data_IF_894799551676
#
_entry.id   IF_894799551676
#
_cell.length_a   1.000
_cell.length_b   1.000
_cell.length_c   1.000
_cell.angle_alpha   90.00
_cell.angle_beta   90.00
_cell.angle_gamma   90.00
#
_symmetry.space_group_name_H-M   'P 1'
#
loop_
_entity.id
_entity.type
_entity.pdbx_description
1 polymer ?
#
# COMPACT_ATOMS: atom_id res chain seq x y z
N UNK A 1 -16.90 8.50 -13.43
CA UNK A 1 -14.97 8.49 -13.16
C UNK A 1 -15.17 8.18 -11.44
N UNK A 2 -14.75 6.85 -10.62
CA UNK A 2 -14.59 7.07 -9.52
C UNK A 2 -13.17 6.85 -9.51
N UNK A 3 -12.28 8.57 -9.00
CA UNK A 3 -11.33 8.39 -8.30
C UNK A 3 -10.77 7.99 -7.46
N UNK A 4 -9.68 7.21 -7.52
CA UNK A 4 -9.45 6.39 -6.45
C UNK A 4 -7.98 7.17 -6.60
N UNK A 5 -7.77 7.70 -4.80
CA UNK A 5 -6.83 8.27 -4.11
C UNK A 5 -6.30 7.18 -2.83
N UNK A 6 -5.40 7.25 -2.75
CA UNK A 6 -4.79 6.43 -1.66
C UNK A 6 -4.62 7.02 -0.35
N UNK A 7 -4.14 6.32 0.36
CA UNK A 7 -4.12 6.75 1.74
C UNK A 7 -2.41 7.70 1.98
N UNK A 8 -1.37 7.14 1.13
CA UNK A 8 0.01 6.94 1.57
C UNK A 8 0.16 6.98 0.34
N UNK A 9 1.57 7.32 -0.44
CA UNK A 9 2.39 6.76 -1.45
C UNK A 9 3.71 6.97 -0.59
N UNK A 10 4.49 5.95 -1.05
CA UNK A 10 5.77 5.94 -0.54
C UNK A 10 6.63 6.11 -1.92
N UNK A 11 7.72 6.76 -2.05
CA UNK A 11 9.02 6.55 -3.21
C UNK A 11 10.14 5.78 -2.58
N UNK A 12 10.52 4.38 -3.11
CA UNK A 12 11.83 3.96 -2.98
C UNK A 12 12.52 3.78 -4.33
N UNK A 13 14.15 4.05 -3.90
CA UNK A 13 15.14 3.78 -5.17
C UNK A 13 15.04 2.19 -5.10
N UNK A 14 15.17 1.31 -5.84
CA UNK A 14 15.85 0.05 -6.13
C UNK A 14 17.08 -0.12 -6.39
N UNK A 15 18.09 -0.94 -6.00
CA UNK A 15 19.61 -1.20 -6.39
C UNK A 15 19.77 -0.72 -7.63
N UNK A 16 19.29 -0.72 -8.97
CA UNK A 16 19.58 -0.74 -10.12
C UNK A 16 19.38 1.15 -10.62
N UNK A 17 18.76 1.97 -9.08
CA UNK A 17 19.03 3.01 -9.42
C UNK A 17 17.17 3.43 -10.14
N UNK A 18 16.40 2.74 -10.00
CA UNK A 18 14.89 2.87 -10.58
C UNK A 18 14.24 3.11 -9.60
N UNK A 19 13.17 4.45 -9.49
CA UNK A 19 12.79 4.26 -8.84
C UNK A 19 11.02 3.55 -8.49
N UNK A 20 10.52 3.66 -7.48
CA UNK A 20 9.42 2.43 -7.44
C UNK A 20 8.15 3.02 -6.53
N UNK A 21 7.61 3.44 -6.78
CA UNK A 21 6.10 3.81 -6.39
C UNK A 21 5.88 2.49 -5.34
N UNK A 22 5.05 2.67 -4.18
CA UNK A 22 4.26 1.93 -3.41
C UNK A 22 3.38 2.52 -2.87
N UNK A 23 1.85 2.35 -3.01
CA UNK A 23 0.55 2.41 -2.57
C UNK A 23 0.38 2.10 -0.92
N UNK A 24 0.35 2.81 0.16
CA UNK A 24 0.67 1.97 1.67
C UNK A 24 -1.00 2.59 1.99
N UNK A 25 -1.63 1.70 2.36
CA UNK A 25 -3.01 1.80 3.28
C UNK A 25 -3.17 1.27 4.35
N UNK A 26 -2.85 2.06 6.14
CA UNK A 26 -3.46 1.43 6.68
C UNK A 26 -4.52 1.19 7.33
N UNK A 27 -4.43 -0.20 8.31
CA UNK A 27 -6.15 -0.32 8.65
C UNK A 27 -5.83 -0.55 10.16
N UNK A 28 -6.87 -0.72 10.88
CA UNK A 28 -6.77 -1.20 12.09
C UNK A 28 -6.20 -3.22 11.68
N UNK A 29 -5.88 -3.31 13.01
CA UNK A 29 -5.17 -4.66 13.17
C UNK A 29 -6.37 -5.99 12.64
N UNK A 30 -7.85 -5.83 13.49
CA UNK A 30 -8.52 -6.58 12.95
C UNK A 30 -8.95 -6.85 11.70
N UNK A 31 -8.83 -5.43 11.32
CA UNK A 31 -9.51 -5.25 9.70
C UNK A 31 -8.61 -5.53 8.87
N UNK A 32 -7.77 -6.38 8.82
CA UNK A 32 -6.72 -6.92 7.92
C UNK A 32 -7.17 -7.73 6.87
N UNK A 33 -7.63 -8.81 7.69
CA UNK A 33 -8.77 -9.91 7.41
C UNK A 33 -10.14 -9.80 6.91
N UNK A 34 -10.66 -8.28 7.17
CA UNK A 34 -12.04 -7.51 6.73
C UNK A 34 -12.23 -8.26 5.05
N UNK A 35 -13.19 -8.55 4.39
CA UNK A 35 -13.40 -9.24 2.99
C UNK A 35 -13.03 -8.06 2.23
N UNK A 36 -14.05 -7.10 2.51
CA UNK A 36 -14.26 -5.73 2.12
C UNK A 36 -12.66 -5.28 2.03
N UNK A 37 -11.81 -5.05 3.23
CA UNK A 37 -10.47 -4.33 2.76
C UNK A 37 -9.27 -5.27 1.89
N UNK A 38 -9.93 -6.84 1.95
CA UNK A 38 -8.84 -7.59 0.75
C UNK A 38 -9.07 -7.46 -0.42
N UNK A 39 -10.62 -7.31 -0.67
CA UNK A 39 -11.10 -6.89 -2.36
C UNK A 39 -11.33 -5.86 -2.77
N UNK A 40 -10.58 -4.80 -1.98
CA UNK A 40 -10.11 -3.60 -2.06
C UNK A 40 -8.68 -3.44 -2.80
N UNK A 41 -8.22 -3.99 -1.28
CA UNK A 41 -6.37 -4.68 -2.11
C UNK A 41 -6.86 -5.14 -3.23
N UNK A 42 -7.59 -5.97 -3.75
CA UNK A 42 -7.40 -6.94 -5.27
C UNK A 42 -7.55 -6.15 -6.23
N UNK A 43 -8.90 -5.38 -5.92
CA UNK A 43 -8.82 -4.28 -6.56
C UNK A 43 -8.03 -3.46 -7.37
N UNK A 44 -7.11 -2.50 -6.00
CA UNK A 44 -5.91 -1.69 -6.54
C UNK A 44 -5.18 -2.21 -7.34
N UNK A 45 -4.63 -3.57 -7.26
CA UNK A 45 -3.25 -4.38 -7.85
C UNK A 45 -3.97 -4.24 -9.06
N UNK A 46 -4.88 -4.54 -9.04
CA UNK A 46 -5.38 -4.50 -10.73
C UNK A 46 -5.56 -3.37 -11.60
N UNK A 47 -5.26 -2.08 -11.40
CA UNK A 47 -5.98 -0.57 -11.55
C UNK A 47 -4.58 -0.37 -12.37
N UNK A 48 -4.60 0.07 -13.66
CA UNK A 48 -3.38 0.51 -14.44
C UNK A 48 -2.74 1.54 -13.52
N UNK A 49 -2.88 2.46 -12.84
CA UNK A 49 -2.20 3.18 -11.82
C UNK A 49 -0.97 2.32 -11.27
N UNK A 50 -1.13 0.91 -10.94
CA UNK A 50 -0.55 -0.03 -10.36
C UNK A 50 0.32 -0.56 -11.53
N UNK A 51 0.41 -0.27 -12.37
CA UNK A 51 1.46 -0.65 -13.53
C UNK A 51 3.01 -0.12 -13.58
N UNK A 52 3.40 -1.30 -12.88
CA UNK A 52 4.67 -0.01 -11.92
C UNK A 52 4.77 -0.02 -9.94
N UNK A 53 3.68 0.06 -9.62
CA UNK A 53 3.39 0.41 -8.33
C UNK A 53 3.20 -0.39 -7.31
N UNK A 54 4.11 -0.90 -6.22
CA UNK A 54 3.45 -2.06 -5.44
C UNK A 54 2.21 -1.34 -4.76
N UNK A 55 1.59 -2.35 -3.66
CA UNK A 55 0.40 -2.15 -2.71
C UNK A 55 0.66 -2.75 -1.88
N UNK A 56 0.06 -1.89 -0.91
CA UNK A 56 0.64 -2.91 0.67
C UNK A 56 -0.37 -2.21 1.55
N UNK A 57 -0.85 -2.79 2.23
CA UNK A 57 -1.62 -2.59 3.46
C UNK A 57 -0.37 -2.86 4.51
N UNK A 58 -0.65 -2.11 6.06
CA UNK A 58 -0.23 -1.53 7.14
C UNK A 58 -0.81 -1.65 8.42
N UNK A 59 -0.28 -2.39 9.27
CA UNK A 59 -1.36 -2.75 10.23
C UNK A 59 -1.09 -1.27 10.89
N UNK A 60 -1.99 -0.42 11.24
CA UNK A 60 -2.17 0.56 12.62
C UNK A 60 -0.92 0.50 13.87
N UNK A 61 -0.94 -1.20 14.55
CA UNK A 61 -0.02 -1.58 15.58
C UNK A 61 1.57 -1.16 14.66
N UNK A 62 1.82 -2.07 13.91
CA UNK A 62 3.02 -2.10 12.89
C UNK A 62 3.82 -0.56 12.67
N UNK A 63 2.47 0.66 12.13
CA UNK A 63 2.91 2.19 11.88
C UNK A 63 2.70 2.92 13.16
N UNK A 64 2.61 2.78 14.25
CA UNK A 64 2.58 3.27 15.95
C UNK A 64 4.47 2.51 16.35
N UNK A 65 4.31 1.50 16.25
CA UNK A 65 5.90 0.89 16.37
C UNK A 65 7.36 1.23 15.71
N UNK A 66 6.91 2.33 14.63
CA UNK A 66 7.53 2.69 13.52
C UNK A 66 8.26 1.58 12.48
N UNK A 67 7.38 0.27 12.56
CA UNK A 67 7.72 -0.67 11.50
C UNK A 67 7.59 -0.19 9.87
N UNK A 68 7.77 1.06 9.97
CA UNK A 68 7.52 1.56 8.63
C UNK A 68 8.25 1.40 7.50
N UNK A 69 9.75 1.05 7.81
CA UNK A 69 11.07 0.55 7.24
C UNK A 69 10.80 -0.58 6.28
N UNK A 70 9.65 -1.44 6.60
CA UNK A 70 9.69 -2.92 6.13
C UNK A 70 8.98 -2.48 4.28
N UNK A 71 8.62 -0.99 4.43
CA UNK A 71 8.36 -0.64 3.47
C UNK A 71 8.99 0.11 2.34
N UNK A 72 10.74 0.41 2.81
CA UNK A 72 11.87 0.48 1.96
C UNK A 72 12.53 -0.56 1.44
#
# INVERSE_FOLDING_TARGET
MRSYYPGFIFQREDPDGSLKYVIVEVKADNQIEDAVVQAKKDFAKQLPVASGMGYRILKSSDADKRYFRLLL
#
